data_IF_328788760763
#
_entry.id   IF_328788760763
#
_cell.length_a   1.000
_cell.length_b   1.000
_cell.length_c   1.000
_cell.angle_alpha   90.00
_cell.angle_beta   90.00
_cell.angle_gamma   90.00
#
_symmetry.space_group_name_H-M   'P 1'
#
loop_
_entity.id
_entity.type
_entity.pdbx_description
1 polymer ?
#
# COMPACT_ATOMS: atom_id res chain seq x y z
N UNK A 1 -48.39 39.70 -36.61
CA UNK A 1 -47.11 38.96 -36.86
C UNK A 1 -46.18 38.40 -35.50
N UNK A 2 -45.74 37.06 -35.21
CA UNK A 2 -45.34 36.90 -33.82
C UNK A 2 -44.04 36.60 -34.15
N UNK A 3 -43.56 36.88 -32.86
CA UNK A 3 -42.06 36.83 -32.33
C UNK A 3 -41.04 35.89 -32.76
N UNK A 4 -39.93 36.17 -32.93
CA UNK A 4 -38.35 35.65 -32.85
C UNK A 4 -38.84 34.41 -31.56
N UNK A 5 -37.77 33.34 -32.17
CA UNK A 5 -36.95 32.42 -31.41
C UNK A 5 -35.81 31.79 -32.26
N UNK A 6 -34.77 32.11 -32.72
CA UNK A 6 -33.59 31.29 -32.96
C UNK A 6 -32.60 31.26 -31.63
N UNK A 7 -31.69 30.66 -31.90
CA UNK A 7 -30.55 30.12 -31.09
C UNK A 7 -30.74 29.44 -29.35
N UNK A 8 -31.46 28.29 -29.61
CA UNK A 8 -31.19 27.22 -28.55
C UNK A 8 -30.23 26.45 -28.80
N UNK A 9 -29.69 26.14 -29.62
CA UNK A 9 -28.44 25.08 -30.01
C UNK A 9 -27.26 25.93 -29.58
N UNK A 10 -26.82 27.23 -29.40
CA UNK A 10 -25.69 28.10 -28.96
C UNK A 10 -25.25 27.79 -27.78
N UNK A 11 -26.23 27.95 -27.03
CA UNK A 11 -26.51 27.91 -25.50
C UNK A 11 -25.74 26.66 -24.93
N UNK A 12 -26.08 25.47 -25.49
CA UNK A 12 -26.13 24.00 -25.04
C UNK A 12 -24.45 23.43 -25.16
N UNK A 13 -24.31 23.81 -26.28
CA UNK A 13 -22.32 23.53 -26.93
C UNK A 13 -21.49 24.44 -26.08
N UNK A 14 -21.71 25.74 -25.95
CA UNK A 14 -20.90 26.99 -25.04
C UNK A 14 -21.29 26.40 -23.62
N UNK A 15 -22.17 25.98 -23.25
CA UNK A 15 -22.30 25.55 -21.54
C UNK A 15 -21.24 24.37 -21.25
N UNK A 16 -21.85 23.11 -22.60
CA UNK A 16 -20.81 22.31 -22.52
C UNK A 16 -19.19 22.08 -22.83
N UNK A 17 -18.99 23.34 -23.52
CA UNK A 17 -17.38 23.56 -23.52
C UNK A 17 -16.94 24.28 -22.78
N UNK A 18 -17.49 25.45 -21.95
CA UNK A 18 -17.32 26.04 -20.94
C UNK A 18 -17.41 24.93 -19.54
N UNK A 19 -18.14 23.49 -19.03
CA UNK A 19 -17.88 22.84 -17.96
C UNK A 19 -16.37 22.17 -18.62
N UNK A 20 -16.13 21.84 -20.02
CA UNK A 20 -14.82 20.75 -20.15
C UNK A 20 -13.68 21.99 -19.40
N UNK A 21 -13.83 23.27 -20.14
CA UNK A 21 -13.02 23.99 -19.40
C UNK A 21 -12.61 23.82 -17.99
N UNK A 22 -13.87 23.99 -17.34
CA UNK A 22 -13.67 23.75 -15.55
C UNK A 22 -13.36 22.77 -14.89
N UNK A 23 -13.56 21.42 -15.46
CA UNK A 23 -13.12 20.24 -15.12
C UNK A 23 -11.68 20.32 -15.56
N UNK A 24 -11.26 20.51 -16.45
CA UNK A 24 -10.03 20.56 -17.20
C UNK A 24 -8.85 21.18 -16.35
N UNK A 25 -9.49 22.49 -15.81
CA UNK A 25 -8.57 23.04 -15.01
C UNK A 25 -8.31 22.90 -13.38
N UNK A 26 -9.75 21.74 -13.61
CA UNK A 26 -9.37 21.43 -11.44
C UNK A 26 -8.80 20.48 -11.77
N UNK A 27 -8.61 19.09 -12.89
CA UNK A 27 -8.20 18.02 -13.34
C UNK A 27 -7.03 18.34 -13.33
N UNK A 28 -6.42 19.49 -14.12
CA UNK A 28 -4.79 19.57 -14.20
C UNK A 28 -3.88 20.25 -12.73
N UNK A 29 -4.81 20.58 -11.51
CA UNK A 29 -4.58 21.31 -10.40
C UNK A 29 -4.39 19.84 -9.47
N UNK A 30 -5.44 19.10 -9.48
CA UNK A 30 -5.38 18.01 -8.92
C UNK A 30 -4.08 17.21 -9.49
N UNK A 31 -3.91 16.94 -10.61
CA UNK A 31 -2.41 16.48 -11.19
C UNK A 31 -1.49 16.62 -10.77
N UNK A 32 -1.84 18.04 -10.74
CA UNK A 32 0.10 18.74 -9.82
C UNK A 32 0.03 18.37 -8.43
N UNK A 33 -0.84 18.58 -7.92
CA UNK A 33 -0.92 18.62 -6.74
C UNK A 33 0.02 16.80 -5.63
N UNK A 34 -0.92 16.05 -6.76
CA UNK A 34 -0.85 14.62 -6.75
C UNK A 34 0.72 14.06 -6.79
N UNK A 35 1.01 14.90 -7.76
CA UNK A 35 2.55 14.96 -8.61
C UNK A 35 3.38 15.36 -7.50
N UNK A 36 3.29 16.18 -6.77
CA UNK A 36 4.19 16.67 -5.71
C UNK A 36 4.08 15.99 -4.33
N UNK A 37 2.52 15.78 -4.04
CA UNK A 37 2.61 14.48 -3.00
C UNK A 37 3.29 13.18 -3.08
N UNK A 38 3.38 12.83 -4.30
CA UNK A 38 4.14 11.73 -4.58
C UNK A 38 5.33 11.88 -4.77
N UNK A 39 6.26 12.96 -4.78
CA UNK A 39 7.48 13.20 -5.12
C UNK A 39 8.16 13.73 -3.73
N UNK A 40 7.10 13.87 -2.92
CA UNK A 40 7.91 13.54 -1.41
C UNK A 40 8.52 12.63 -0.78
N UNK A 41 9.53 12.59 -0.83
CA UNK A 41 10.31 10.97 -0.23
C UNK A 41 10.05 10.95 0.92
N UNK A 42 8.96 10.51 1.58
CA UNK A 42 8.65 10.34 3.34
C UNK A 42 10.31 10.21 3.79
N UNK A 43 10.48 10.72 4.91
CA UNK A 43 11.86 10.99 5.18
C UNK A 43 11.56 9.95 6.47
N UNK A 44 12.36 8.25 6.27
CA UNK A 44 12.24 7.05 6.97
C UNK A 44 12.82 7.43 8.21
N UNK A 45 12.54 8.31 8.98
CA UNK A 45 12.36 8.14 10.52
C UNK A 45 11.96 7.34 11.21
N UNK A 46 12.62 6.00 10.79
CA UNK A 46 12.09 4.49 11.59
C UNK A 46 12.83 3.68 11.64
N UNK A 47 13.79 3.31 12.58
CA UNK A 47 14.46 2.63 13.16
C UNK A 47 15.19 1.52 11.47
N UNK A 48 16.35 1.97 11.77
CA UNK A 48 17.54 1.21 10.81
C UNK A 48 16.87 -0.52 11.19
N UNK A 49 16.24 -1.55 10.77
CA UNK A 49 15.83 -2.71 10.62
C UNK A 49 16.61 -3.61 10.18
N UNK A 50 18.05 -3.34 10.54
CA UNK A 50 18.64 -4.51 10.11
C UNK A 50 18.14 -5.91 10.29
N UNK A 51 17.71 -6.22 8.67
CA UNK A 51 17.24 -7.93 9.12
C UNK A 51 17.88 -8.50 9.73
N UNK A 52 17.72 -9.15 11.12
CA UNK A 52 18.66 -10.46 11.78
C UNK A 52 18.48 -11.49 11.38
N UNK A 53 19.05 -12.21 10.84
CA UNK A 53 19.55 -13.36 9.98
C UNK A 53 19.82 -14.74 10.65
N UNK A 54 18.99 -15.43 10.72
CA UNK A 54 19.76 -16.63 12.11
C UNK A 54 19.07 -17.72 11.42
N UNK A 55 19.94 -19.01 11.84
CA UNK A 55 19.58 -20.19 11.09
C UNK A 55 19.01 -21.29 12.03
N UNK A 56 17.90 -21.79 12.35
CA UNK A 56 17.47 -22.81 13.23
C UNK A 56 17.51 -24.15 12.63
N UNK A 57 18.37 -25.13 13.67
CA UNK A 57 17.98 -26.31 12.97
C UNK A 57 16.64 -27.25 13.36
N UNK A 58 15.97 -27.84 12.07
CA UNK A 58 14.82 -28.10 12.34
C UNK A 58 14.78 -29.58 12.19
N UNK A 59 13.94 -30.47 13.14
CA UNK A 59 13.71 -31.67 12.51
C UNK A 59 12.90 -31.89 11.90
N UNK A 60 12.77 -32.16 10.53
CA UNK A 60 12.39 -32.27 9.66
C UNK A 60 11.35 -33.51 9.50
N UNK A 61 11.70 -34.87 9.95
CA UNK A 61 11.21 -35.79 10.01
C UNK A 61 9.96 -35.81 11.34
N UNK A 62 10.32 -34.93 12.10
CA UNK A 62 9.50 -35.05 13.44
C UNK A 62 8.22 -33.84 12.89
N UNK A 63 8.41 -33.07 12.02
CA UNK A 63 7.48 -31.54 11.93
C UNK A 63 6.69 -31.93 10.65
N UNK A 64 7.28 -33.27 10.04
CA UNK A 64 6.11 -33.89 8.68
C UNK A 64 5.89 -35.12 9.50
N UNK A 65 5.90 -35.14 10.59
CA UNK A 65 5.03 -36.57 11.10
C UNK A 65 3.88 -36.69 11.28
N UNK A 66 3.16 -37.93 11.21
CA UNK A 66 1.21 -37.82 11.23
C UNK A 66 1.40 -38.05 13.13
N UNK A 67 1.66 -37.84 13.33
CA UNK A 67 1.95 -37.69 15.18
C UNK A 67 2.05 -36.23 15.60
N UNK A 68 0.63 -35.67 16.20
CA UNK A 68 0.60 -34.55 16.42
C UNK A 68 1.35 -33.97 17.61
N UNK A 69 2.03 -35.05 18.56
CA UNK A 69 2.36 -35.02 19.61
C UNK A 69 3.89 -34.39 18.83
N UNK A 70 4.41 -35.10 18.01
CA UNK A 70 5.92 -35.08 17.79
C UNK A 70 5.66 -33.72 17.25
N UNK A 71 4.95 -33.48 16.97
CA UNK A 71 5.05 -32.18 15.57
C UNK A 71 4.73 -30.77 16.60
N UNK A 72 4.04 -31.16 17.78
CA UNK A 72 3.86 -29.94 18.73
C UNK A 72 5.54 -29.78 19.60
N UNK A 73 6.00 -30.91 20.11
CA UNK A 73 7.50 -31.09 20.78
C UNK A 73 8.48 -29.94 19.77
N UNK A 74 8.19 -30.49 18.73
CA UNK A 74 9.41 -29.83 17.88
C UNK A 74 8.82 -28.19 17.32
N UNK A 75 7.89 -28.26 16.99
CA UNK A 75 7.28 -26.78 16.97
C UNK A 75 7.82 -26.04 18.26
N UNK A 76 7.33 -26.29 19.40
CA UNK A 76 7.95 -25.55 20.97
C UNK A 76 9.15 -25.48 20.80
N UNK A 77 10.01 -26.53 20.64
CA UNK A 77 11.35 -26.48 20.88
C UNK A 77 11.80 -25.24 20.24
N UNK A 78 11.71 -25.30 18.15
CA UNK A 78 11.84 -24.23 17.55
C UNK A 78 11.49 -22.65 18.21
N UNK A 79 10.39 -22.89 18.56
CA UNK A 79 10.25 -21.41 18.76
C UNK A 79 10.77 -20.76 20.41
N UNK A 80 11.05 -21.79 21.23
CA UNK A 80 12.42 -21.56 22.06
C UNK A 80 13.99 -21.07 21.77
N UNK A 81 14.05 -21.82 20.94
CA UNK A 81 15.42 -21.43 20.31
C UNK A 81 15.69 -19.97 19.57
N UNK A 82 14.30 -19.63 18.95
CA UNK A 82 14.00 -18.48 18.25
C UNK A 82 13.88 -17.35 19.59
N UNK A 83 12.98 -18.05 20.15
CA UNK A 83 12.52 -16.56 21.28
C UNK A 83 13.89 -16.30 21.93
N UNK A 84 14.82 -17.20 22.14
CA UNK A 84 16.50 -17.05 22.59
C UNK A 84 17.20 -16.47 21.58
N UNK A 85 17.53 -16.35 20.68
CA UNK A 85 18.42 -15.53 19.95
C UNK A 85 17.78 -14.69 19.72
N UNK A 86 16.57 -14.08 19.01
CA UNK A 86 16.02 -12.84 18.97
C UNK A 86 16.37 -12.15 20.39
N UNK A 87 16.07 -12.71 21.95
CA UNK A 87 16.69 -12.22 23.10
C UNK A 87 18.18 -11.59 23.63
N UNK A 88 19.07 -12.44 22.77
CA UNK A 88 20.50 -11.58 22.51
C UNK A 88 20.64 -10.77 21.41
N UNK A 89 20.08 -10.79 20.80
CA UNK A 89 20.45 -9.78 19.47
C UNK A 89 20.00 -8.41 19.51
N UNK A 90 18.46 -8.06 20.89
CA UNK A 90 18.06 -6.96 21.32
C UNK A 90 19.24 -6.68 22.09
N UNK A 91 19.75 -5.12 22.08
CA UNK A 91 20.86 -4.67 23.07
C UNK A 91 19.93 -4.18 24.11
#
# INVERSE_FOLDING_TARGET
MLRRRRSSGVSLSLAGWLWADILLGLFAIFLAASAVASAAATPNQGIDRKPLEFRVAVNGAALLSTDASAVASEQARVASDVAARVAQERP
#
